data_IF_418260356894
#
_entry.id   IF_418260356894
#
_cell.length_a   1.000
_cell.length_b   1.000
_cell.length_c   1.000
_cell.angle_alpha   90.00
_cell.angle_beta   90.00
_cell.angle_gamma   90.00
#
_symmetry.space_group_name_H-M   'P 1'
#
loop_
_entity.id
_entity.type
_entity.pdbx_description
1 polymer ?
#
# COMPACT_ATOMS: atom_id res chain seq x y z
N UNK A 1 72.69 45.91 -50.45
CA UNK A 1 71.93 45.20 -49.64
C UNK A 1 71.25 44.10 -49.73
N UNK A 2 70.55 43.95 -50.29
CA UNK A 2 69.33 42.70 -50.70
C UNK A 2 70.23 41.23 -51.38
N UNK A 3 71.13 41.14 -51.43
CA UNK A 3 72.23 40.01 -51.60
C UNK A 3 73.30 39.71 -50.74
N UNK A 4 72.44 39.69 -49.18
CA UNK A 4 73.66 38.96 -48.59
C UNK A 4 72.70 37.43 -48.25
N UNK A 5 73.24 36.42 -47.38
CA UNK A 5 72.44 35.54 -47.08
C UNK A 5 72.00 35.17 -45.72
N UNK A 6 72.35 36.15 -45.29
CA UNK A 6 71.47 37.00 -43.56
C UNK A 6 70.02 37.21 -43.95
N UNK A 7 69.88 38.07 -44.81
CA UNK A 7 68.75 38.47 -45.02
C UNK A 7 67.70 37.60 -45.47
N UNK A 8 67.81 36.39 -46.13
CA UNK A 8 66.77 35.15 -46.72
C UNK A 8 66.77 34.55 -45.26
N UNK A 9 67.66 34.79 -44.98
CA UNK A 9 67.67 33.90 -43.10
C UNK A 9 66.35 34.46 -42.37
N UNK A 10 66.67 35.75 -41.89
CA UNK A 10 65.74 36.48 -41.23
C UNK A 10 64.15 36.17 -41.92
N UNK A 11 64.26 36.58 -43.69
CA UNK A 11 62.86 36.16 -44.26
C UNK A 11 62.14 34.66 -43.75
N UNK A 12 62.89 33.73 -43.85
CA UNK A 12 62.88 32.07 -44.05
C UNK A 12 62.41 32.36 -41.90
N UNK A 13 62.56 32.75 -41.16
CA UNK A 13 62.78 32.39 -40.07
C UNK A 13 61.24 33.19 -39.35
N UNK A 14 61.14 34.67 -40.12
CA UNK A 14 59.77 35.26 -39.69
C UNK A 14 58.81 34.25 -40.54
N UNK A 15 58.10 33.64 -41.52
CA UNK A 15 58.10 32.74 -42.45
C UNK A 15 57.46 31.46 -41.33
N UNK A 16 58.43 31.05 -40.66
CA UNK A 16 58.44 29.65 -39.91
C UNK A 16 57.72 30.30 -38.29
N UNK A 17 58.15 31.45 -38.00
CA UNK A 17 57.37 32.11 -36.77
C UNK A 17 55.67 31.78 -37.46
N UNK A 18 55.53 32.65 -38.02
CA UNK A 18 54.32 32.60 -38.40
C UNK A 18 53.40 31.33 -38.74
N UNK A 19 53.85 30.54 -39.20
CA UNK A 19 53.78 29.05 -39.85
C UNK A 19 53.25 28.35 -38.11
N UNK A 20 54.35 28.44 -37.44
CA UNK A 20 54.36 28.43 -36.17
C UNK A 20 53.09 28.43 -35.33
N UNK A 21 52.77 30.19 -35.26
CA UNK A 21 51.65 30.58 -34.62
C UNK A 21 50.42 30.25 -35.27
N UNK A 22 50.38 30.02 -36.54
CA UNK A 22 48.86 29.82 -36.69
C UNK A 22 48.71 28.31 -36.47
N UNK A 23 49.73 27.38 -36.51
CA UNK A 23 49.16 25.81 -35.95
C UNK A 23 48.97 25.88 -34.58
N UNK A 24 49.67 26.83 -33.69
CA UNK A 24 49.16 26.71 -31.67
C UNK A 24 47.71 26.75 -32.25
N UNK A 25 47.68 28.42 -33.15
CA UNK A 25 46.01 28.84 -32.66
C UNK A 25 44.80 28.21 -33.26
N UNK A 26 44.90 27.40 -34.23
CA UNK A 26 44.57 26.16 -34.89
C UNK A 26 44.33 25.00 -33.87
N UNK A 27 45.24 24.44 -33.23
CA UNK A 27 45.55 23.61 -31.86
C UNK A 27 44.51 24.24 -30.91
N UNK A 28 44.90 25.26 -30.25
CA UNK A 28 43.69 25.88 -29.35
C UNK A 28 42.58 25.98 -29.77
N UNK A 29 41.70 26.12 -30.90
CA UNK A 29 40.45 26.33 -31.47
C UNK A 29 39.98 25.13 -31.62
N UNK A 30 40.74 24.07 -31.82
CA UNK A 30 40.36 22.15 -32.22
C UNK A 30 40.19 22.04 -30.76
N UNK A 31 41.25 22.41 -29.93
CA UNK A 31 40.97 22.19 -27.94
C UNK A 31 40.00 22.45 -27.55
N UNK A 32 39.69 23.82 -27.90
CA UNK A 32 38.61 24.76 -26.90
C UNK A 32 37.16 23.79 -27.44
N UNK A 33 37.02 23.52 -29.13
CA UNK A 33 35.70 23.02 -29.77
C UNK A 33 35.59 21.94 -29.03
N UNK A 34 36.29 20.97 -29.12
CA UNK A 34 36.40 19.41 -27.92
C UNK A 34 35.94 19.41 -26.74
N UNK A 35 36.61 20.37 -25.96
CA UNK A 35 36.21 21.40 -24.36
C UNK A 35 34.70 21.51 -24.43
N UNK A 36 33.90 21.69 -24.99
CA UNK A 36 32.77 22.81 -25.18
C UNK A 36 32.05 21.40 -25.48
N UNK A 37 31.96 20.33 -26.20
CA UNK A 37 31.69 19.67 -26.98
C UNK A 37 31.34 18.65 -25.63
N UNK A 38 32.67 18.29 -25.40
CA UNK A 38 32.11 17.23 -24.01
C UNK A 38 31.28 18.01 -22.94
N UNK A 39 31.76 19.53 -22.14
CA UNK A 39 30.90 19.81 -21.25
C UNK A 39 29.24 19.97 -21.67
N UNK A 40 29.02 19.86 -23.10
CA UNK A 40 27.71 20.16 -23.58
C UNK A 40 26.70 18.66 -23.33
N UNK A 41 27.95 17.28 -23.73
CA UNK A 41 27.10 16.25 -23.26
C UNK A 41 27.14 15.88 -22.15
N UNK A 42 28.09 16.23 -20.98
CA UNK A 42 27.89 16.13 -19.80
C UNK A 42 26.73 17.00 -18.95
N UNK A 43 26.21 18.04 -19.65
CA UNK A 43 25.26 18.87 -19.03
C UNK A 43 23.68 18.07 -19.73
N UNK A 44 23.62 17.70 -20.69
CA UNK A 44 22.63 17.27 -21.72
C UNK A 44 22.65 15.85 -20.76
N UNK A 45 23.19 14.72 -20.24
CA UNK A 45 23.05 13.70 -19.46
C UNK A 45 22.91 13.90 -17.91
N UNK A 46 23.73 15.20 -17.61
CA UNK A 46 22.70 15.49 -16.05
C UNK A 46 21.28 16.05 -16.14
N UNK A 47 20.56 17.08 -16.96
CA UNK A 47 19.47 17.16 -17.49
C UNK A 47 18.57 15.75 -17.54
N UNK A 48 18.99 14.69 -18.33
CA UNK A 48 18.22 13.58 -18.40
C UNK A 48 18.06 12.92 -17.35
N UNK A 49 19.05 12.55 -16.39
CA UNK A 49 19.32 12.27 -15.04
C UNK A 49 18.23 12.38 -14.01
N UNK A 50 18.55 14.24 -13.51
CA UNK A 50 17.20 14.98 -13.14
C UNK A 50 15.71 14.61 -13.16
N UNK A 51 15.54 14.84 -14.78
CA UNK A 51 14.29 14.76 -15.68
C UNK A 51 13.56 12.82 -14.88
N UNK A 52 14.38 11.90 -15.48
CA UNK A 52 14.24 10.87 -14.67
C UNK A 52 13.83 10.77 -13.10
N UNK A 53 14.35 11.32 -12.03
CA UNK A 53 14.95 11.87 -11.46
C UNK A 53 13.16 12.19 -10.51
N UNK A 54 12.57 13.57 -11.27
CA UNK A 54 11.54 14.18 -11.02
C UNK A 54 10.73 12.72 -11.66
N UNK A 55 10.58 12.22 -12.52
CA UNK A 55 9.46 11.40 -13.07
C UNK A 55 8.94 10.39 -12.26
N UNK A 56 10.55 9.71 -11.65
CA UNK A 56 10.06 8.03 -10.65
C UNK A 56 9.38 9.21 -9.26
N UNK A 57 10.16 10.44 -8.91
CA UNK A 57 9.84 11.14 -7.87
C UNK A 57 8.17 11.51 -7.61
N UNK A 58 7.63 11.57 -8.91
CA UNK A 58 6.43 11.80 -9.10
C UNK A 58 5.54 10.49 -9.39
N UNK A 59 6.06 9.81 -9.90
CA UNK A 59 5.32 8.21 -9.60
C UNK A 59 5.42 7.72 -8.35
N UNK A 60 6.57 7.83 -7.42
CA UNK A 60 6.31 6.98 -5.97
C UNK A 60 5.34 8.11 -5.17
N UNK A 61 5.55 9.39 -5.00
CA UNK A 61 4.59 10.20 -4.72
C UNK A 61 3.09 9.86 -5.22
N UNK A 62 1.96 9.55 -6.59
CA UNK A 62 1.59 8.90 -6.91
C UNK A 62 1.14 7.72 -6.33
N UNK A 63 1.85 6.32 -6.26
CA UNK A 63 1.68 5.14 -5.51
C UNK A 63 1.77 5.61 -3.95
N UNK A 64 1.90 6.54 -3.28
CA UNK A 64 1.90 6.97 -1.65
C UNK A 64 0.73 7.70 -1.19
N UNK A 65 0.39 8.73 -2.42
CA UNK A 65 -0.80 9.43 -2.50
C UNK A 65 -1.73 8.56 -2.34
N UNK A 66 -2.16 7.21 -3.51
CA UNK A 66 -3.15 6.52 -3.38
C UNK A 66 -2.86 5.13 -2.80
N UNK A 67 -1.99 4.92 -1.88
CA UNK A 67 -2.06 4.23 -0.71
C UNK A 67 -2.45 5.28 0.91
N UNK A 68 -2.83 5.99 0.99
CA UNK A 68 -2.86 6.47 1.62
C UNK A 68 -4.47 7.22 1.78
N UNK A 69 -4.69 7.56 0.47
CA UNK A 69 -6.83 7.99 0.43
C UNK A 69 -7.08 6.30 0.22
N UNK A 70 -6.69 5.50 -0.18
CA UNK A 70 -6.91 4.06 0.35
C UNK A 70 -7.68 3.88 1.63
N UNK A 71 -6.71 4.34 2.23
CA UNK A 71 -7.08 4.39 3.59
C UNK A 71 -8.37 5.18 4.25
N UNK A 72 -8.40 6.24 3.86
CA UNK A 72 -9.19 7.27 4.42
C UNK A 72 -10.41 7.13 3.69
N UNK A 73 -10.40 6.16 2.84
CA UNK A 73 -12.45 5.59 2.15
C UNK A 73 -12.31 4.32 2.79
N UNK A 74 -11.55 3.47 3.67
CA UNK A 74 -12.08 1.92 4.16
C UNK A 74 -13.49 2.60 5.00
N UNK A 75 -14.38 2.17 4.00
CA UNK A 75 -15.18 2.37 5.21
C UNK A 75 -15.47 1.33 6.78
N UNK A 76 -15.43 1.96 7.54
CA UNK A 76 -14.78 1.98 8.77
C UNK A 76 -16.10 0.91 9.28
N UNK A 77 -16.11 -0.29 9.86
CA UNK A 77 -16.97 -1.19 9.54
C UNK A 77 -18.15 -0.86 10.71
N UNK A 78 -17.50 0.34 11.98
CA UNK A 78 -18.61 0.69 12.91
C UNK A 78 -19.24 1.36 12.38
N UNK A 79 -19.44 1.94 10.87
CA UNK A 79 -20.21 2.78 10.41
C UNK A 79 -21.30 1.86 9.59
N UNK A 80 -21.09 0.55 9.33
CA UNK A 80 -21.90 -0.52 8.50
C UNK A 80 -22.56 -1.35 9.26
N UNK A 81 -22.17 -1.85 10.88
CA UNK A 81 -22.71 -2.42 11.77
C UNK A 81 -23.05 -2.13 13.10
N UNK A 82 -24.05 -2.31 13.31
CA UNK A 82 -23.89 -2.12 15.04
C UNK A 82 -23.67 -2.78 15.86
N UNK A 83 -23.27 -2.28 17.12
CA UNK A 83 -22.05 -3.23 18.45
C UNK A 83 -22.96 -4.46 18.34
N UNK A 84 -22.32 -5.44 19.01
CA UNK A 84 -22.93 -6.94 19.26
C UNK A 84 -23.70 -6.62 20.41
N UNK A 85 -25.12 -7.33 20.30
CA UNK A 85 -26.18 -7.38 21.31
C UNK A 85 -26.38 -8.90 21.90
N UNK A 86 -25.68 -9.42 22.89
CA UNK A 86 -26.22 -10.84 22.68
C UNK A 86 -27.73 -11.04 23.49
N UNK A 87 -28.84 -10.12 23.61
CA UNK A 87 -30.08 -10.08 24.21
C UNK A 87 -30.84 -10.20 22.88
N UNK A 88 -30.52 -9.57 21.21
CA UNK A 88 -31.35 -9.53 20.43
C UNK A 88 -30.62 -10.08 19.41
N UNK A 89 -29.11 -10.53 19.21
CA UNK A 89 -28.50 -11.42 17.91
C UNK A 89 -27.85 -12.66 18.55
N UNK A 90 -27.82 -13.40 17.68
CA UNK A 90 -27.02 -14.20 18.05
C UNK A 90 -25.80 -14.28 17.72
N UNK A 91 -24.30 -14.93 17.98
CA UNK A 91 -23.28 -14.71 17.84
C UNK A 91 -22.80 -15.16 16.52
N UNK A 92 -23.28 -15.96 16.39
CA UNK A 92 -22.99 -17.20 14.60
C UNK A 92 -23.14 -16.01 13.57
N UNK A 93 -24.52 -16.00 13.59
CA UNK A 93 -25.28 -14.99 12.95
C UNK A 93 -24.48 -13.49 12.38
N UNK A 94 -24.46 -13.23 13.92
CA UNK A 94 -23.45 -11.73 13.93
C UNK A 94 -22.18 -11.63 12.92
N UNK A 95 -21.24 -12.70 13.65
CA UNK A 95 -19.65 -12.97 12.69
C UNK A 95 -20.26 -13.22 11.67
N UNK A 96 -21.17 -14.05 11.08
CA UNK A 96 -21.26 -14.74 9.43
C UNK A 96 -21.54 -13.14 8.57
N UNK A 97 -22.40 -12.39 9.37
CA UNK A 97 -22.69 -11.10 8.96
C UNK A 97 -21.16 -9.63 8.91
N UNK A 98 -20.56 -9.75 9.98
CA UNK A 98 -19.26 -9.12 9.78
C UNK A 98 -18.69 -9.45 8.95
N UNK A 99 -18.42 -10.97 9.00
CA UNK A 99 -17.08 -11.65 7.64
C UNK A 99 -17.64 -10.70 6.51
N UNK A 100 -18.93 -10.83 5.98
CA UNK A 100 -19.55 -10.58 4.52
C UNK A 100 -19.33 -9.15 4.50
N UNK A 101 -19.45 -8.41 5.26
CA UNK A 101 -19.28 -6.70 5.28
C UNK A 101 -17.78 -6.90 5.19
N UNK A 102 -16.90 -7.40 6.39
CA UNK A 102 -15.55 -7.22 5.54
C UNK A 102 -15.03 -7.42 4.21
N UNK A 103 -15.36 -8.42 4.31
CA UNK A 103 -15.19 -9.04 2.75
C UNK A 103 -15.70 -7.80 1.57
N UNK A 104 -17.20 -7.94 1.81
CA UNK A 104 -17.66 -6.67 0.83
C UNK A 104 -16.77 -5.30 0.90
N UNK A 105 -16.34 -4.48 2.02
CA UNK A 105 -15.62 -3.32 2.14
C UNK A 105 -13.87 -3.77 1.79
N UNK A 106 -13.83 -4.45 1.57
CA UNK A 106 -12.47 -5.09 0.71
C UNK A 106 -11.19 -4.82 2.55
N UNK A 107 -11.91 -5.05 3.36
CA UNK A 107 -10.66 -5.38 4.73
C UNK A 107 -9.67 -6.09 5.07
N UNK A 108 -8.80 -5.88 4.97
CA UNK A 108 -7.53 -6.91 5.26
C UNK A 108 -7.63 -7.75 6.78
N UNK A 109 -6.94 -8.87 6.35
CA UNK A 109 -7.45 -9.82 7.38
C UNK A 109 -7.05 -9.34 9.08
N UNK A 110 -5.43 -9.26 8.33
CA UNK A 110 -5.31 -8.09 9.92
C UNK A 110 -6.02 -7.61 10.65
N UNK A 111 -6.60 -6.58 9.92
CA UNK A 111 -7.76 -5.18 10.44
C UNK A 111 -9.12 -5.94 10.61
N UNK A 112 -9.58 -7.20 10.44
CA UNK A 112 -10.61 -7.90 10.92
C UNK A 112 -10.78 -8.21 12.50
N UNK A 113 -10.07 -8.31 13.48
CA UNK A 113 -9.93 -8.75 14.52
C UNK A 113 -9.94 -6.82 15.32
N UNK A 114 -9.32 -6.06 15.02
CA UNK A 114 -9.48 -4.56 15.75
C UNK A 114 -10.87 -4.39 15.58
N UNK A 115 -11.05 -4.38 14.06
CA UNK A 115 -12.50 -3.63 13.63
C UNK A 115 -13.37 -4.75 14.74
N UNK A 116 -13.61 -6.24 14.66
CA UNK A 116 -14.45 -6.93 15.42
C UNK A 116 -14.29 -6.09 17.41
N UNK A 117 -13.19 -6.44 17.65
CA UNK A 117 -13.20 -6.27 19.20
C UNK A 117 -14.09 -4.64 19.50
N UNK A 118 -13.76 -3.48 18.35
CA UNK A 118 -14.53 -2.07 18.53
C UNK A 118 -16.11 -2.56 18.69
N UNK A 119 -16.48 -3.85 18.19
CA UNK A 119 -17.47 -3.87 17.83
C UNK A 119 -18.75 -4.54 18.75
N UNK A 120 -17.46 -5.28 19.33
CA UNK A 120 -17.86 -6.28 21.07
C UNK A 120 -18.03 -5.20 21.89
N UNK A 121 -19.50 -5.61 22.84
CA UNK A 121 -19.52 -4.72 24.45
C UNK A 121 -18.22 -5.09 25.28
N UNK A 122 -18.11 -3.99 25.94
CA UNK A 122 -16.81 -4.11 26.92
C UNK A 122 -16.88 -5.35 27.77
N UNK A 123 -18.07 -5.85 28.51
CA UNK A 123 -18.00 -7.46 29.22
C UNK A 123 -17.17 -8.44 28.36
N UNK A 124 -17.34 -8.30 27.11
CA UNK A 124 -16.55 -9.41 26.35
C UNK A 124 -15.18 -9.24 26.14
N UNK A 125 -15.00 -8.30 26.24
CA UNK A 125 -13.49 -7.78 26.04
C UNK A 125 -12.44 -8.49 27.14
N UNK A 126 -13.14 -8.95 28.41
CA UNK A 126 -12.76 -9.81 29.77
C UNK A 126 -12.42 -11.38 28.89
N UNK A 127 -12.79 -11.74 27.81
CA UNK A 127 -12.79 -12.76 27.02
C UNK A 127 -11.11 -12.68 26.38
N UNK A 128 -10.78 -11.44 25.81
CA UNK A 128 -9.49 -11.36 25.38
C UNK A 128 -8.42 -11.14 26.23
N UNK A 129 -8.10 -10.32 27.06
CA UNK A 129 -7.56 -10.75 28.09
C UNK A 129 -7.19 -11.37 29.00
N UNK A 130 -8.38 -12.94 29.02
CA UNK A 130 -8.11 -14.10 29.40
C UNK A 130 -7.10 -15.05 28.83
N UNK A 131 -6.72 -14.85 27.39
CA UNK A 131 -6.37 -15.57 26.33
C UNK A 131 -4.85 -14.79 25.68
N UNK A 132 -4.33 -15.57 25.44
CA UNK A 132 -2.92 -15.17 24.94
C UNK A 132 -3.01 -14.37 24.19
N UNK A 133 -1.99 -13.09 23.86
CA UNK A 133 -2.14 -12.01 22.86
C UNK A 133 -2.12 -12.34 21.42
N UNK A 134 -1.03 -13.85 21.46
CA UNK A 134 -0.60 -14.34 19.98
C UNK A 134 -1.73 -14.89 19.24
N UNK A 135 -2.40 -15.42 20.43
CA UNK A 135 -3.63 -16.34 20.07
C UNK A 135 -4.89 -15.57 19.31
N UNK A 136 -5.14 -13.91 20.11
CA UNK A 136 -5.81 -13.38 19.78
C UNK A 136 -6.09 -12.44 18.42
N UNK A 137 -4.66 -12.21 18.04
CA UNK A 137 -4.36 -11.41 16.44
C UNK A 137 -5.03 -12.12 15.40
N UNK A 138 -5.15 -13.39 16.24
CA UNK A 138 -5.73 -13.95 15.02
C UNK A 138 -7.54 -14.23 15.05
N UNK A 139 -7.70 -13.68 13.32
CA UNK A 139 -9.71 -13.94 13.40
C UNK A 139 -10.28 -15.11 13.73
N UNK A 140 -9.41 -16.47 13.60
CA UNK A 140 -10.08 -17.69 13.48
C UNK A 140 -9.63 -18.09 15.36
N UNK A 141 -8.92 -17.70 15.96
CA UNK A 141 -8.94 -18.79 17.36
C UNK A 141 -10.07 -17.49 18.16
N UNK A 142 -9.94 -16.19 17.48
CA UNK A 142 -10.95 -15.11 18.35
C UNK A 142 -12.64 -15.42 18.24
N UNK A 143 -12.91 -15.90 16.66
CA UNK A 143 -13.85 -16.47 16.53
C UNK A 143 -14.15 -17.71 16.92
N UNK A 144 -13.88 -18.48 17.30
CA UNK A 144 -13.69 -19.90 17.95
C UNK A 144 -14.30 -19.72 19.64
N UNK A 145 -13.43 -18.72 19.88
CA UNK A 145 -13.22 -18.28 21.42
C UNK A 145 -14.88 -17.59 21.64
N UNK A 146 -15.12 -16.68 21.30
CA UNK A 146 -16.57 -16.51 20.74
C UNK A 146 -17.78 -17.18 20.74
N UNK A 147 -17.62 -17.92 19.75
CA UNK A 147 -18.17 -19.26 19.53
C UNK A 147 -18.94 -19.79 20.50
N UNK A 148 -17.84 -20.22 21.64
CA UNK A 148 -17.55 -21.40 22.85
C UNK A 148 -17.98 -20.63 23.73
N UNK A 149 -17.98 -19.02 23.91
CA UNK A 149 -18.85 -18.70 25.09
C UNK A 149 -19.85 -18.80 24.81
N UNK A 150 -20.63 -18.60 23.66
CA UNK A 150 -21.88 -18.45 23.58
C UNK A 150 -22.61 -19.72 23.09
N UNK A 151 -21.81 -20.60 23.07
CA UNK A 151 -22.87 -22.39 22.46
C UNK A 151 -23.44 -22.41 23.62
N UNK A 152 -24.30 -23.13 22.88
CA UNK A 152 -25.76 -23.27 24.40
C UNK A 152 -25.91 -24.53 24.65
N UNK A 153 -25.90 -24.70 25.95
CA UNK A 153 -26.01 -26.28 26.09
C UNK A 153 -27.43 -26.68 25.32
N UNK A 154 -27.30 -28.23 25.47
CA UNK A 154 -27.97 -28.87 24.79
C UNK A 154 -29.30 -29.10 25.57
N UNK A 155 -29.05 -28.50 27.01
CA UNK A 155 -30.50 -28.38 27.51
C UNK A 155 -31.22 -26.92 27.11
N UNK A 156 -31.04 -25.74 27.36
CA UNK A 156 -31.00 -24.62 26.82
C UNK A 156 -31.84 -24.29 25.25
N UNK A 157 -31.04 -25.58 24.23
CA UNK A 157 -31.18 -25.44 22.90
C UNK A 157 -33.12 -26.14 23.09
N UNK A 158 -32.80 -27.28 23.69
CA UNK A 158 -34.58 -28.13 24.00
C UNK A 158 -35.16 -27.29 23.93
N UNK A 159 -34.79 -26.42 25.27
CA UNK A 159 -36.08 -25.26 26.10
C UNK A 159 -36.12 -24.43 24.90
N UNK A 160 -35.59 -23.53 23.96
CA UNK A 160 -36.02 -22.59 23.22
C UNK A 160 -35.86 -23.02 21.67
N UNK A 161 -36.00 -24.54 21.21
CA UNK A 161 -36.12 -25.11 19.96
C UNK A 161 -37.60 -24.96 19.87
N UNK A 162 -38.61 -24.77 20.49
CA UNK A 162 -40.16 -24.35 20.39
C UNK A 162 -40.28 -23.34 19.51
N UNK A 163 -39.15 -22.23 19.73
CA UNK A 163 -39.19 -20.80 19.42
C UNK A 163 -39.21 -20.95 18.28
N UNK A 164 -38.21 -21.46 17.59
CA UNK A 164 -37.74 -21.45 16.38
C UNK A 164 -38.89 -22.28 15.05
N UNK A 165 -39.75 -21.76 15.16
CA UNK A 165 -40.80 -22.79 14.50
C UNK A 165 -40.74 -21.72 12.86
N UNK A 166 -41.19 -22.05 11.91
CA UNK A 166 -41.79 -21.44 10.51
C UNK A 166 -42.36 -20.88 10.86
N UNK A 167 -42.63 -19.37 11.13
CA UNK A 167 -43.06 -18.05 10.76
C UNK A 167 -44.43 -17.99 9.86
N UNK A 168 -45.49 -17.63 10.23
CA UNK A 168 -46.61 -17.03 8.38
C UNK A 168 -46.08 -16.58 7.99
N UNK A 169 -46.23 -17.02 5.82
CA UNK A 169 -45.21 -16.40 5.61
C UNK A 169 -43.84 -16.64 5.33
N UNK A 170 -43.14 -17.52 5.51
CA UNK A 170 -41.28 -17.63 5.63
C UNK A 170 -41.09 -18.72 5.01
N UNK A 171 -40.04 -18.60 4.08
CA UNK A 171 -39.32 -19.78 3.51
C UNK A 171 -38.81 -20.73 4.27
N UNK A 172 -39.65 -22.02 3.59
CA UNK A 172 -38.48 -23.21 4.76
C UNK A 172 -36.81 -23.23 4.37
N UNK A 173 -36.09 -22.42 3.85
CA UNK A 173 -34.83 -22.47 3.56
C UNK A 173 -34.19 -21.46 4.39
N UNK A 174 -35.17 -19.72 4.95
CA UNK A 174 -34.83 -19.12 6.15
C UNK A 174 -34.89 -20.12 7.26
N UNK A 175 -35.78 -20.65 7.62
CA UNK A 175 -35.65 -21.59 8.92
C UNK A 175 -34.87 -22.39 8.95
N UNK A 176 -34.29 -23.01 7.91
CA UNK A 176 -33.08 -24.11 8.02
C UNK A 176 -31.64 -23.13 7.73
N UNK A 177 -31.64 -21.97 7.49
CA UNK A 177 -30.67 -21.04 7.84
C UNK A 177 -30.29 -20.36 8.89
N UNK A 178 -31.55 -20.63 9.57
CA UNK A 178 -31.48 -20.06 10.97
C UNK A 178 -31.24 -21.15 11.72
N UNK A 179 -31.60 -22.42 11.92
CA UNK A 179 -31.45 -23.08 12.31
C UNK A 179 -29.93 -23.98 12.43
N UNK A 180 -29.48 -23.70 11.51
CA UNK A 180 -27.91 -24.04 10.98
C UNK A 180 -27.34 -23.09 11.94
N UNK A 181 -27.14 -21.48 11.50
CA UNK A 181 -26.39 -20.85 12.33
C UNK A 181 -26.61 -20.74 13.73
N UNK A 182 -27.83 -20.99 13.98
CA UNK A 182 -27.84 -21.47 15.44
C UNK A 182 -26.92 -23.19 16.19
N UNK A 183 -27.24 -23.50 15.40
CA UNK A 183 -26.21 -24.63 15.58
C UNK A 183 -24.95 -24.66 15.83
N UNK A 184 -24.18 -23.80 14.70
CA UNK A 184 -22.94 -23.95 14.64
C UNK A 184 -22.33 -22.93 15.86
N UNK A 185 -22.90 -22.22 16.52
CA UNK A 185 -22.74 -21.75 17.48
C UNK A 185 -22.27 -22.25 18.40
#
# INVERSE_FOLDING_TARGET
VKDSPDFEKEFVRGCLEEIVRQREELKAQAEAVELKTTEALRQEREFELEKMRISNAAEVNSVASTRSENSKNRLSLKNLLQRFDAQVSDISMYLALFERQARTAGIEKTEWVPQLISLLPLDLAQIIIKEPEEKMQDYLNLKEVLLDRFKMKPETFRLKFPQHQRKPGALWRELVFEIRNYLDG
#
